data_IF_321453329573
#
_entry.id   IF_321453329573
#
_cell.length_a   1.000
_cell.length_b   1.000
_cell.length_c   1.000
_cell.angle_alpha   90.00
_cell.angle_beta   90.00
_cell.angle_gamma   90.00
#
_symmetry.space_group_name_H-M   'P 1'
#
loop_
_entity.id
_entity.type
_entity.pdbx_description
1 polymer ?
#
# COMPACT_ATOMS: atom_id res chain seq x y z
N UNK A 1 5.79 29.92 -2.89
CA UNK A 1 6.16 28.76 -3.62
C UNK A 1 7.62 28.15 -3.34
N UNK A 2 7.71 26.91 -3.33
CA UNK A 2 9.14 26.57 -3.82
C UNK A 2 9.01 25.61 -4.97
N UNK A 3 10.46 25.24 -5.54
CA UNK A 3 11.00 25.06 -6.82
C UNK A 3 11.76 24.02 -6.84
N UNK A 4 11.90 23.10 -7.41
CA UNK A 4 13.15 22.00 -7.23
C UNK A 4 13.40 20.82 -8.15
N UNK A 5 14.19 21.11 -8.71
CA UNK A 5 14.98 19.70 -10.07
C UNK A 5 15.64 18.94 -9.53
N UNK A 6 14.82 17.59 -9.75
CA UNK A 6 15.67 16.51 -8.85
C UNK A 6 16.05 15.46 -10.50
N UNK A 7 17.33 15.29 -10.20
CA UNK A 7 17.21 14.07 -11.42
C UNK A 7 16.47 13.16 -11.49
N UNK A 8 16.42 12.81 -13.21
CA UNK A 8 15.62 11.58 -13.78
C UNK A 8 14.20 12.24 -13.83
N UNK A 9 13.61 13.45 -13.52
CA UNK A 9 12.73 14.45 -13.71
C UNK A 9 12.90 14.87 -15.14
N UNK A 10 11.63 14.90 -15.76
CA UNK A 10 11.43 15.92 -16.90
C UNK A 10 11.29 17.35 -16.59
N UNK A 11 10.60 17.44 -15.77
CA UNK A 11 10.53 18.93 -15.23
C UNK A 11 10.19 18.87 -13.66
N UNK A 12 10.70 20.45 -13.18
CA UNK A 12 11.15 20.69 -11.52
C UNK A 12 9.44 19.97 -10.71
N UNK A 13 9.88 20.28 -10.14
CA UNK A 13 7.95 19.80 -8.53
C UNK A 13 8.02 21.44 -8.55
N UNK A 14 6.82 21.40 -8.31
CA UNK A 14 6.69 22.80 -8.31
C UNK A 14 5.66 22.80 -7.02
N UNK A 15 6.30 22.91 -5.79
CA UNK A 15 4.94 23.26 -4.43
C UNK A 15 4.48 24.48 -3.94
N UNK A 16 3.19 24.45 -3.41
CA UNK A 16 2.58 26.00 -3.14
C UNK A 16 2.54 25.59 -1.77
N UNK A 17 2.72 26.49 -0.92
CA UNK A 17 2.95 26.21 0.60
C UNK A 17 3.09 27.39 0.98
N UNK A 18 1.76 27.57 2.19
CA UNK A 18 2.24 29.23 3.13
C UNK A 18 3.42 28.86 4.34
N UNK A 19 4.34 27.86 4.35
CA UNK A 19 5.34 27.82 5.23
C UNK A 19 6.70 28.93 4.20
N UNK A 20 7.30 29.00 5.24
CA UNK A 20 8.61 29.85 4.83
C UNK A 20 9.30 28.71 4.08
N UNK A 21 10.01 29.29 2.93
CA UNK A 21 11.13 28.72 1.97
C UNK A 21 12.01 27.93 2.78
N UNK A 22 12.78 28.17 4.25
CA UNK A 22 13.47 27.75 4.72
C UNK A 22 12.89 26.37 5.94
N UNK A 23 11.86 26.39 6.00
CA UNK A 23 10.88 25.15 6.73
C UNK A 23 10.37 24.53 5.97
N UNK A 24 10.00 24.60 4.59
CA UNK A 24 9.88 23.75 3.61
C UNK A 24 10.80 22.81 2.71
N UNK A 25 10.34 21.70 2.91
CA UNK A 25 11.19 20.54 1.74
C UNK A 25 9.82 20.13 0.79
N UNK A 26 10.51 19.72 -0.42
CA UNK A 26 9.67 19.93 -1.29
C UNK A 26 9.56 18.23 -1.20
N UNK A 27 10.22 17.64 -0.90
CA UNK A 27 10.39 16.04 -0.25
C UNK A 27 8.98 15.41 0.46
N UNK A 28 8.44 16.70 0.87
CA UNK A 28 7.01 16.48 2.37
C UNK A 28 6.49 16.28 1.31
N UNK A 29 6.19 16.98 -0.01
CA UNK A 29 4.87 16.55 -0.83
C UNK A 29 4.72 15.01 -1.24
N UNK A 30 5.71 14.21 -1.01
CA UNK A 30 5.88 12.59 -1.03
C UNK A 30 5.00 12.03 0.00
N UNK A 31 4.75 12.71 1.23
CA UNK A 31 3.85 11.99 2.11
C UNK A 31 2.27 11.88 1.43
N UNK A 32 1.91 12.67 0.36
CA UNK A 32 0.46 12.58 -0.64
C UNK A 32 0.19 11.02 -1.20
N UNK A 33 1.38 10.20 -1.22
CA UNK A 33 1.80 8.90 -1.48
C UNK A 33 0.74 7.99 -0.35
N UNK A 34 1.15 8.97 0.84
CA UNK A 34 0.32 7.69 1.99
C UNK A 34 -1.12 8.19 2.37
N UNK A 35 -1.51 9.32 1.77
CA UNK A 35 -2.62 9.57 2.18
C UNK A 35 -3.68 8.88 0.68
N UNK A 36 -2.50 8.79 -0.73
CA UNK A 36 -3.35 7.87 -1.58
C UNK A 36 -3.60 6.16 -1.18
N UNK A 37 -2.21 5.81 -0.76
CA UNK A 37 -2.20 4.49 0.31
C UNK A 37 -3.71 4.08 0.88
N UNK A 38 -3.65 5.09 1.61
CA UNK A 38 -4.79 4.53 2.91
C UNK A 38 -5.95 4.84 2.44
N UNK A 39 -6.49 5.59 1.11
CA UNK A 39 -7.83 5.38 0.26
C UNK A 39 -7.60 3.92 -0.08
N UNK A 40 -6.37 3.64 -1.01
CA UNK A 40 -6.86 2.16 -1.56
C UNK A 40 -6.38 1.29 -0.30
N UNK A 41 -6.42 1.69 0.85
CA UNK A 41 -6.37 0.23 1.47
C UNK A 41 -7.79 0.07 1.95
N UNK A 42 -8.40 1.67 2.07
CA UNK A 42 -10.26 1.48 2.43
C UNK A 42 -10.68 0.60 1.57
N UNK A 43 -10.40 1.39 0.06
CA UNK A 43 -11.24 1.03 -1.08
C UNK A 43 -10.68 -0.53 -1.23
N UNK A 44 -9.92 -0.92 -1.55
CA UNK A 44 -9.59 -2.26 -2.11
C UNK A 44 -8.64 -3.44 -1.35
N UNK A 45 -7.52 -2.93 -0.72
CA UNK A 45 -6.88 -3.07 0.19
C UNK A 45 -7.01 -3.94 1.41
N UNK A 46 -8.09 -3.39 1.91
CA UNK A 46 -8.50 -3.83 3.39
C UNK A 46 -10.05 -4.16 3.92
N UNK A 47 -10.53 -2.81 3.69
CA UNK A 47 -11.63 -2.95 4.20
C UNK A 47 -13.36 -2.67 3.30
N UNK A 48 -12.77 -2.99 1.82
CA UNK A 48 -13.67 -3.63 0.79
C UNK A 48 -14.65 -2.23 0.96
N UNK A 49 -14.54 -1.01 0.71
CA UNK A 49 -15.67 -0.27 0.76
C UNK A 49 -16.34 0.25 -0.75
N UNK A 50 -15.85 0.08 -1.54
CA UNK A 50 -16.03 -0.42 -2.91
C UNK A 50 -17.19 -1.25 -3.31
N UNK A 51 -17.26 -1.96 -2.40
CA UNK A 51 -18.44 -3.91 -2.53
C UNK A 51 -19.96 -3.26 -1.75
N UNK A 52 -19.62 -2.25 -0.68
CA UNK A 52 -20.58 -1.92 0.34
C UNK A 52 -22.19 -1.33 -0.74
N UNK A 53 -22.01 -0.91 -1.60
CA UNK A 53 -22.65 -0.23 -2.53
C UNK A 53 -23.55 0.46 -2.04
N UNK A 54 -23.80 0.67 -0.42
CA UNK A 54 -23.88 1.65 0.32
C UNK A 54 -25.16 3.38 -1.03
N UNK A 55 -25.82 3.20 -0.32
CA UNK A 55 -26.18 4.56 -0.78
C UNK A 55 -27.43 5.68 -0.24
N UNK A 56 -27.37 5.37 1.34
CA UNK A 56 -28.12 5.99 2.31
C UNK A 56 -27.11 7.11 3.20
N UNK A 57 -26.69 8.20 2.69
CA UNK A 57 -25.85 9.03 3.43
C UNK A 57 -25.57 8.82 4.99
N UNK A 58 -26.84 8.59 6.08
CA UNK A 58 -26.53 7.90 7.02
C UNK A 58 -25.71 7.05 7.38
N UNK A 59 -25.72 5.93 6.60
CA UNK A 59 -25.48 4.52 7.05
C UNK A 59 -24.16 4.71 6.25
N UNK A 60 -23.68 5.51 5.48
CA UNK A 60 -22.11 5.76 4.67
C UNK A 60 -21.42 6.29 5.79
N UNK A 61 -22.24 7.72 6.25
CA UNK A 61 -21.51 7.81 7.54
C UNK A 61 -21.18 6.73 8.62
N UNK A 62 -22.05 6.56 9.42
CA UNK A 62 -21.69 5.66 10.42
C UNK A 62 -20.41 4.19 10.04
N UNK A 63 -20.60 3.78 8.46
CA UNK A 63 -20.12 3.11 7.98
C UNK A 63 -18.42 3.35 8.16
N UNK A 64 -18.19 4.71 7.53
CA UNK A 64 -16.89 5.10 7.46
C UNK A 64 -16.36 5.87 8.82
N UNK A 65 -16.95 6.07 9.83
CA UNK A 65 -17.05 6.16 11.39
C UNK A 65 -16.03 5.19 11.71
N UNK A 66 -16.67 3.77 11.65
CA UNK A 66 -16.22 2.23 12.24
C UNK A 66 -15.07 1.96 11.75
N UNK A 67 -15.04 1.99 10.24
CA UNK A 67 -13.87 2.14 9.36
C UNK A 67 -12.55 2.82 9.50
N UNK A 68 -12.85 4.08 9.70
CA UNK A 68 -12.13 5.16 10.20
C UNK A 68 -11.70 4.65 11.84
N UNK A 69 -12.18 4.09 12.82
CA UNK A 69 -11.72 3.95 13.70
C UNK A 69 -10.96 2.38 13.83
N UNK A 70 -11.49 1.28 13.05
CA UNK A 70 -10.86 0.28 12.53
C UNK A 70 -9.60 0.56 11.89
N UNK A 71 -8.92 1.05 11.06
CA UNK A 71 -8.18 2.06 10.42
C UNK A 71 -6.75 2.22 11.55
N UNK A 72 -7.29 3.09 12.28
CA UNK A 72 -6.36 3.62 12.67
C UNK A 72 -5.74 2.71 14.11
N UNK A 73 -6.86 1.83 14.57
CA UNK A 73 -6.51 0.69 15.13
C UNK A 73 -5.49 -0.73 14.64
N UNK A 74 -5.85 -0.69 13.52
CA UNK A 74 -5.08 -2.04 12.25
C UNK A 74 -3.68 -0.90 11.81
N UNK A 75 -3.54 0.27 12.10
CA UNK A 75 -2.40 0.72 11.42
C UNK A 75 -1.67 0.89 13.18
N UNK A 76 -2.10 0.99 14.43
CA UNK A 76 -1.52 1.03 15.21
C UNK A 76 -0.93 -0.03 15.57
N UNK A 77 -1.61 -1.21 15.68
CA UNK A 77 -0.67 -2.75 15.60
C UNK A 77 0.13 -2.99 14.93
N UNK A 78 -0.19 -2.46 12.98
CA UNK A 78 0.76 -2.69 12.32
C UNK A 78 1.84 -1.77 12.38
N UNK A 79 1.78 -0.61 12.66
CA UNK A 79 3.09 0.25 12.48
C UNK A 79 4.24 -0.11 13.93
N UNK A 80 3.54 -1.03 15.64
CA UNK A 80 4.41 -1.52 15.92
C UNK A 80 4.78 -2.70 15.63
N UNK A 81 4.14 -3.57 14.92
CA UNK A 81 4.68 -5.03 13.93
C UNK A 81 5.79 -4.71 13.18
N UNK A 82 5.85 -3.82 12.46
CA UNK A 82 6.20 -3.11 11.61
C UNK A 82 8.01 -2.96 12.13
N UNK A 83 8.20 -1.97 12.96
CA UNK A 83 9.05 -1.39 14.01
C UNK A 83 9.76 -2.79 14.73
N UNK A 84 9.37 -3.88 14.72
CA UNK A 84 10.22 -5.71 15.20
C UNK A 84 10.09 -6.16 13.82
N UNK A 85 9.60 -5.75 12.90
CA UNK A 85 9.94 -6.40 11.58
C UNK A 85 11.05 -7.97 11.24
N UNK A 86 12.27 -7.42 11.53
CA UNK A 86 13.51 -8.20 12.05
C UNK A 86 13.14 -9.49 12.90
N UNK A 87 12.48 -9.29 13.90
CA UNK A 87 11.87 -10.39 14.53
C UNK A 87 10.45 -11.19 14.27
N UNK A 88 10.02 -10.75 13.02
CA UNK A 88 8.47 -11.23 12.67
C UNK A 88 9.13 -12.07 11.41
N UNK A 89 7.83 -13.69 11.51
CA UNK A 89 8.23 -14.01 10.11
C UNK A 89 7.44 -13.93 8.87
N UNK A 90 6.29 -12.73 9.16
CA UNK A 90 5.51 -12.68 8.12
C UNK A 90 6.26 -11.96 6.70
N UNK A 91 7.85 -11.41 6.85
CA UNK A 91 8.29 -11.30 5.72
C UNK A 91 9.00 -11.98 5.10
N UNK A 92 8.77 -13.04 6.16
CA UNK A 92 9.39 -14.29 5.09
C UNK A 92 8.18 -15.20 4.56
N UNK A 93 7.29 -15.43 4.93
CA UNK A 93 5.70 -15.82 3.58
C UNK A 93 6.28 -15.56 2.30
N UNK A 94 5.99 -16.86 1.01
CA UNK A 94 6.16 -17.05 0.21
C UNK A 94 5.25 -16.03 -0.51
N UNK A 95 5.23 -15.22 -1.51
CA UNK A 95 4.46 -14.24 -1.89
C UNK A 95 2.94 -15.00 -2.63
N UNK A 96 3.75 -16.56 -3.13
CA UNK A 96 2.93 -17.28 -3.77
C UNK A 96 2.98 -18.71 -3.51
N UNK A 97 1.52 -19.41 -3.36
CA UNK A 97 2.29 -21.01 -3.25
C UNK A 97 3.63 -21.82 -4.21
N UNK A 98 3.69 -21.28 -5.40
CA UNK A 98 4.84 -21.49 -6.01
C UNK A 98 6.05 -20.58 -5.57
N UNK A 99 7.11 -21.56 -5.27
CA UNK A 99 8.47 -20.94 -4.40
C UNK A 99 8.64 -20.04 -6.18
N UNK A 100 9.09 -19.18 -6.16
CA UNK A 100 10.08 -18.51 -7.36
C UNK A 100 11.41 -18.50 -6.75
N UNK A 101 12.20 -18.94 -7.34
CA UNK A 101 13.44 -18.72 -7.62
C UNK A 101 13.66 -17.42 -6.67
N UNK A 102 14.66 -17.43 -5.42
CA UNK A 102 14.66 -16.29 -4.73
C UNK A 102 15.95 -15.90 -5.22
N UNK A 103 16.13 -14.76 -5.77
CA UNK A 103 17.80 -14.08 -6.13
C UNK A 103 18.09 -14.05 -4.72
N UNK A 104 19.37 -14.68 -4.88
CA UNK A 104 20.27 -14.65 -3.53
C UNK A 104 20.59 -13.31 -3.10
N UNK A 105 20.39 -12.89 -2.07
CA UNK A 105 20.56 -11.61 -1.33
C UNK A 105 21.56 -11.90 -0.88
N UNK A 106 22.15 -10.82 -0.65
CA UNK A 106 23.24 -10.31 0.21
C UNK A 106 22.49 -10.65 2.03
N UNK A 107 23.09 -11.54 2.60
CA UNK A 107 21.99 -11.64 4.01
C UNK A 107 21.60 -10.52 5.17
N UNK A 108 23.24 -9.75 4.37
CA UNK A 108 23.17 -8.31 5.73
C UNK A 108 22.21 -7.16 4.89
N UNK A 109 21.18 -7.18 4.12
CA UNK A 109 20.18 -6.62 4.17
C UNK A 109 18.82 -6.48 5.02
N UNK A 110 17.88 -6.31 4.84
CA UNK A 110 16.72 -6.80 6.10
C UNK A 110 16.12 -6.86 4.56
N UNK A 111 14.47 -7.71 4.96
CA UNK A 111 13.77 -7.96 4.22
C UNK A 111 13.16 -6.70 3.23
N UNK A 112 12.86 -6.55 1.99
CA UNK A 112 11.48 -5.55 1.62
C UNK A 112 10.13 -5.34 2.60
N UNK A 113 9.94 -4.43 2.80
CA UNK A 113 8.31 -3.93 3.23
C UNK A 113 7.71 -4.29 1.96
N UNK A 114 7.13 -5.55 2.50
CA UNK A 114 5.79 -6.15 1.59
C UNK A 114 4.27 -5.85 1.64
N UNK A 115 4.67 -5.65 3.07
CA UNK A 115 2.67 -5.33 3.42
C UNK A 115 2.90 -3.77 3.93
N UNK A 116 1.88 -3.35 3.92
CA UNK A 116 1.37 -1.91 4.45
C UNK A 116 1.15 -2.44 5.87
N UNK A 117 1.59 -1.10 6.76
CA UNK A 117 1.15 -1.12 8.14
C UNK A 117 -0.31 -1.65 8.31
N UNK A 118 -1.61 -1.13 7.58
CA UNK A 118 -2.83 -1.32 7.70
C UNK A 118 -2.86 -2.85 7.77
N UNK A 119 -2.27 -3.26 6.68
CA UNK A 119 -2.63 -5.41 6.37
C UNK A 119 -1.73 -5.88 7.49
N UNK A 120 -0.33 -5.80 7.84
CA UNK A 120 0.25 -5.76 8.92
C UNK A 120 -0.76 -6.20 10.13
N UNK A 121 -1.03 -5.08 10.67
CA UNK A 121 -2.11 -5.40 11.71
C UNK A 121 -3.37 -6.09 11.89
N UNK A 122 -3.74 -6.01 10.13
CA UNK A 122 -5.00 -7.04 10.50
C UNK A 122 -4.83 -8.33 10.17
N UNK A 123 -3.53 -8.63 9.63
CA UNK A 123 -3.39 -10.00 9.90
C UNK A 123 -2.80 -10.68 11.05
N UNK A 124 -2.23 -9.58 12.15
CA UNK A 124 -1.87 -9.63 13.66
C UNK A 124 -3.04 -10.19 14.00
N UNK A 125 -3.65 -8.76 13.88
CA UNK A 125 -5.24 -8.98 14.38
C UNK A 125 -6.15 -10.51 14.58
N UNK A 126 -6.07 -10.73 13.14
CA UNK A 126 -6.45 -11.67 12.75
C UNK A 126 -5.87 -13.13 13.08
N UNK A 127 -5.12 -13.02 13.26
CA UNK A 127 -3.93 -14.22 13.87
C UNK A 127 -4.41 -14.48 15.06
N UNK A 128 -4.33 -13.03 16.03
CA UNK A 128 -5.26 -13.63 17.58
C UNK A 128 -6.59 -14.05 17.97
N UNK A 129 -6.90 -13.49 17.01
CA UNK A 129 -8.65 -14.31 17.42
C UNK A 129 -8.87 -15.40 17.00
N UNK A 130 -7.72 -16.01 15.81
CA UNK A 130 -7.75 -17.70 15.54
C UNK A 130 -7.34 -17.98 16.68
N UNK A 131 -6.30 -17.83 17.46
CA UNK A 131 -5.63 -18.39 18.98
C UNK A 131 -6.56 -18.01 20.31
N UNK A 132 -7.86 -17.68 19.90
CA UNK A 132 -8.18 -16.99 20.97
C UNK A 132 -7.30 -16.13 22.47
N UNK A 133 -6.44 -15.46 21.58
CA UNK A 133 -5.30 -14.71 22.11
C UNK A 133 -6.08 -13.82 22.66
N UNK A 134 -5.87 -12.22 23.61
CA UNK A 134 -6.20 -11.28 23.86
C UNK A 134 -5.93 -9.96 22.69
N UNK A 135 -6.76 -9.03 21.85
CA UNK A 135 -6.51 -8.63 20.90
C UNK A 135 -5.62 -7.41 21.17
N UNK A 136 -4.46 -7.12 20.80
CA UNK A 136 -3.79 -6.14 20.48
C UNK A 136 -4.15 -4.73 20.35
N UNK A 137 -3.78 -3.75 21.64
CA UNK A 137 -3.97 -2.99 21.12
C UNK A 137 -3.35 -1.91 20.44
N UNK A 138 -1.84 -1.94 20.36
CA UNK A 138 -0.86 -1.63 19.45
C UNK A 138 -0.75 -0.06 19.58
N UNK A 139 0.19 0.17 18.94
CA UNK A 139 0.75 2.09 18.97
C UNK A 139 1.09 2.39 17.85
N UNK A 140 0.51 3.92 17.20
CA UNK A 140 1.32 4.33 16.38
C UNK A 140 2.57 5.05 16.56
N UNK A 141 3.60 4.08 15.86
CA UNK A 141 5.22 4.10 15.26
C UNK A 141 5.46 5.31 14.38
N UNK A 142 5.40 6.91 14.58
CA UNK A 142 5.72 7.58 13.25
C UNK A 142 6.75 7.11 12.65
N UNK A 143 6.59 6.95 11.08
CA UNK A 143 8.02 6.80 10.08
C UNK A 143 8.11 8.46 9.75
N UNK A 144 9.80 8.17 9.75
CA UNK A 144 10.59 9.75 9.39
C UNK A 144 10.04 10.01 8.03
N UNK A 145 9.73 11.86 8.31
CA UNK A 145 9.28 12.51 6.67
C UNK A 145 10.08 12.22 5.84
N UNK A 146 10.10 12.36 4.61
CA UNK A 146 10.53 11.79 3.16
C UNK A 146 12.11 12.97 3.33
N UNK A 147 12.93 12.79 2.80
CA UNK A 147 14.07 13.37 3.41
C UNK A 147 14.58 13.64 1.61
N UNK A 148 14.42 13.03 1.09
CA UNK A 148 14.56 12.96 -0.24
C UNK A 148 13.29 12.93 -1.67
N UNK A 149 13.10 13.63 -2.40
CA UNK A 149 12.21 12.89 -3.85
C UNK A 149 12.53 11.44 -4.10
N UNK A 150 11.82 10.75 -3.99
CA UNK A 150 11.88 9.42 -4.91
C UNK A 150 11.93 9.38 -6.29
N UNK A 151 12.97 9.17 -6.62
CA UNK A 151 12.93 9.19 -8.61
C UNK A 151 11.47 8.26 -8.90
N UNK A 152 11.50 9.05 -9.82
CA UNK A 152 10.64 8.01 -10.62
C UNK A 152 10.54 6.55 -11.40
N UNK A 153 10.31 5.73 -11.04
CA UNK A 153 10.23 4.00 -11.33
C UNK A 153 10.67 4.15 -13.13
N UNK A 154 11.53 3.80 -13.59
CA UNK A 154 12.01 4.18 -14.62
C UNK A 154 11.01 3.27 -15.29
N UNK A 155 10.23 4.07 -16.38
CA UNK A 155 9.17 3.36 -17.17
C UNK A 155 9.58 1.80 -17.70
N UNK A 156 8.84 1.08 -17.92
CA UNK A 156 8.60 -0.17 -18.53
C UNK A 156 9.24 -0.25 -19.80
N UNK A 157 10.41 -0.52 -20.22
CA UNK A 157 11.07 -0.78 -21.49
C UNK A 157 9.61 -1.17 -22.64
N UNK A 158 9.62 -0.43 -23.97
CA UNK A 158 8.76 -0.44 -25.10
C UNK A 158 8.61 -2.24 -25.03
N UNK A 159 9.41 -2.82 -24.82
CA UNK A 159 9.27 -4.38 -25.18
C UNK A 159 8.31 -5.12 -24.03
N UNK A 160 8.54 -4.64 -22.72
CA UNK A 160 7.22 -4.67 -21.45
C UNK A 160 6.32 -4.34 -21.61
N UNK A 161 5.76 -2.85 -22.35
CA UNK A 161 4.58 -2.29 -22.64
C UNK A 161 3.88 -3.54 -23.34
N UNK A 162 4.49 -3.52 -24.44
CA UNK A 162 3.61 -4.85 -25.59
C UNK A 162 3.19 -5.93 -24.84
N UNK A 163 4.44 -6.23 -24.13
CA UNK A 163 4.18 -7.91 -23.35
C UNK A 163 3.02 -7.56 -22.41
N UNK A 164 2.67 -6.61 -21.55
CA UNK A 164 1.90 -6.38 -20.76
C UNK A 164 1.17 -6.01 -21.61
N UNK A 165 0.39 -5.21 -22.29
CA UNK A 165 -0.62 -5.74 -23.52
C UNK A 165 -1.19 -6.60 -23.49
N UNK A 166 -0.25 -7.32 -24.56
CA UNK A 166 -0.71 -8.98 -24.92
C UNK A 166 -1.44 -9.41 -23.74
N UNK A 167 -0.52 -9.63 -22.43
CA UNK A 167 -0.83 -10.51 -21.52
C UNK A 167 -2.26 -10.00 -21.22
N UNK A 168 -2.81 -8.71 -21.06
CA UNK A 168 -3.84 -7.85 -20.41
C UNK A 168 -4.85 -8.07 -21.69
N UNK A 169 -4.87 -8.39 -22.84
CA UNK A 169 -5.80 -9.31 -23.74
C UNK A 169 -6.07 -10.25 -23.94
N UNK A 170 -5.04 -11.40 -23.80
CA UNK A 170 -5.01 -12.72 -23.70
C UNK A 170 -6.31 -12.92 -22.51
N UNK A 171 -5.71 -12.24 -21.14
CA UNK A 171 -6.58 -12.55 -19.76
C UNK A 171 -8.45 -11.74 -20.39
N UNK A 172 -8.37 -10.11 -21.14
CA UNK A 172 -9.68 -10.31 -21.47
C UNK A 172 -9.91 -11.55 -22.20
N UNK A 173 -9.60 -11.88 -23.44
CA UNK A 173 -10.16 -13.18 -24.41
C UNK A 173 -10.63 -14.29 -23.50
N UNK A 174 -9.83 -15.01 -22.49
CA UNK A 174 -9.63 -15.53 -21.54
C UNK A 174 -11.22 -15.59 -21.16
N UNK A 175 -11.38 -14.37 -20.14
CA UNK A 175 -12.68 -13.96 -19.47
C UNK A 175 -13.53 -13.83 -20.49
N UNK A 176 -13.81 -13.63 -21.83
CA UNK A 176 -14.79 -13.32 -22.46
C UNK A 176 -15.21 -14.89 -22.97
N UNK A 177 -13.94 -15.96 -22.84
CA UNK A 177 -14.50 -17.42 -23.41
C UNK A 177 -14.65 -18.06 -22.28
N UNK A 178 -14.79 -17.69 -21.34
CA UNK A 178 -15.16 -18.23 -19.89
C UNK A 178 -17.10 -17.51 -19.56
N UNK A 179 -17.12 -16.49 -19.75
CA UNK A 179 -18.47 -15.63 -19.82
C UNK A 179 -19.27 -16.29 -20.88
N UNK A 180 -18.86 -16.61 -22.19
CA UNK A 180 -19.59 -17.20 -23.21
C UNK A 180 -19.98 -18.81 -22.89
N UNK A 181 -19.01 -19.69 -22.13
CA UNK A 181 -19.51 -20.61 -21.88
C UNK A 181 -20.03 -21.31 -20.43
N UNK A 182 -20.16 -20.34 -19.77
CA UNK A 182 -21.46 -19.88 -18.67
C UNK A 182 -22.77 -19.79 -19.05
N UNK A 183 -23.16 -19.10 -19.64
CA UNK A 183 -24.03 -18.53 -20.96
C UNK A 183 -24.71 -19.70 -21.61
N UNK A 184 -24.07 -20.40 -22.29
CA UNK A 184 -24.84 -21.41 -23.12
C UNK A 184 -24.89 -23.09 -22.08
#
# INVERSE_FOLDING_TARGET
MLLQWEEGYEHPWAVITDLAPQEAKVAWYGLRAWIEAGFKDVKRGGLGWHQSKMQDAGRVERLWLAMAVAMVWMIGVGSQADSQRAQLSLEHLPEKHIARKRRKRAATQPPPRRLSCLQRGRLVLVAALFKAEDLPVGRLVPEPWPQAITPPKKAPSPAKRRERQKRRERKKRHKAAQRRKAAA
#
